data_IF_039964659427
#
_entry.id   IF_039964659427
#
_cell.length_a   1.000
_cell.length_b   1.000
_cell.length_c   1.000
_cell.angle_alpha   90.00
_cell.angle_beta   90.00
_cell.angle_gamma   90.00
#
_symmetry.space_group_name_H-M   'P 1'
#
loop_
_entity.id
_entity.type
_entity.pdbx_description
1 polymer ?
#
# COMPACT_ATOMS: atom_id res chain seq x y z
N UNK A 1 -24.22 -12.12 -5.33
CA UNK A 1 -24.47 -11.44 -5.73
C UNK A 1 -25.17 -9.97 -5.05
N UNK A 2 -25.48 -9.75 -4.14
CA UNK A 2 -26.24 -8.73 -3.29
C UNK A 2 -25.81 -7.40 -3.44
N UNK A 3 -23.68 -7.59 -2.72
CA UNK A 3 -23.09 -6.73 -2.61
C UNK A 3 -23.05 -6.26 -4.26
N UNK A 4 -22.47 -7.15 -5.06
CA UNK A 4 -22.09 -6.52 -6.62
C UNK A 4 -23.38 -5.44 -7.28
N UNK A 5 -24.81 -5.45 -6.40
CA UNK A 5 -25.86 -5.18 -6.72
C UNK A 5 -25.69 -3.73 -6.45
N UNK A 6 -25.96 -3.59 -5.61
CA UNK A 6 -24.90 -2.35 -4.34
C UNK A 6 -24.43 -1.60 -4.56
N UNK A 7 -23.26 -2.17 -5.09
CA UNK A 7 -21.78 -1.29 -5.64
C UNK A 7 -22.15 -0.91 -7.03
N UNK A 8 -22.92 -1.42 -8.22
CA UNK A 8 -23.60 -0.95 -9.41
C UNK A 8 -24.46 0.21 -9.34
N UNK A 9 -24.99 0.22 -8.06
CA UNK A 9 -26.31 1.56 -7.79
C UNK A 9 -25.56 2.11 -6.67
N UNK A 10 -24.35 2.33 -6.77
CA UNK A 10 -23.58 2.84 -5.56
C UNK A 10 -23.81 4.31 -5.20
N UNK A 11 -23.91 5.02 -6.61
CA UNK A 11 -23.99 6.42 -6.37
C UNK A 11 -25.58 7.03 -6.27
N UNK A 12 -26.39 6.14 -6.10
CA UNK A 12 -28.17 6.50 -5.14
C UNK A 12 -28.00 5.76 -3.91
N UNK A 13 -27.14 4.89 -3.24
CA UNK A 13 -27.20 4.08 -2.35
C UNK A 13 -26.14 5.11 -1.28
N UNK A 14 -25.08 5.81 -1.55
CA UNK A 14 -24.40 6.39 -0.59
C UNK A 14 -24.77 8.27 -0.56
N UNK A 15 -26.16 8.05 -0.99
CA UNK A 15 -27.16 9.17 -0.72
C UNK A 15 -28.60 8.88 0.21
N UNK A 16 -29.23 7.61 -0.49
CA UNK A 16 -29.95 7.72 0.43
C UNK A 16 -30.34 6.89 1.34
N UNK A 17 -28.91 5.92 1.35
CA UNK A 17 -28.51 4.82 2.54
C UNK A 17 -27.59 5.26 3.56
N UNK A 18 -27.19 6.68 3.21
CA UNK A 18 -26.21 7.22 4.02
C UNK A 18 -25.77 6.76 5.77
N UNK A 19 -26.92 6.85 6.37
CA UNK A 19 -27.13 6.47 7.60
C UNK A 19 -27.52 5.01 7.65
N UNK A 20 -27.17 4.26 6.93
CA UNK A 20 -27.62 2.64 7.04
C UNK A 20 -26.26 1.90 6.64
N UNK A 21 -25.26 2.37 5.86
CA UNK A 21 -24.61 1.81 5.27
C UNK A 21 -22.90 1.24 6.02
N UNK A 22 -22.80 2.23 7.50
CA UNK A 22 -22.26 1.75 8.39
C UNK A 22 -22.55 0.43 9.03
N UNK A 23 -23.79 0.34 9.23
CA UNK A 23 -24.28 -0.87 10.00
C UNK A 23 -24.21 -2.28 9.19
N UNK A 24 -23.94 -1.92 8.10
CA UNK A 24 -23.60 -3.52 7.12
C UNK A 24 -22.78 -4.26 8.27
N UNK A 25 -22.88 -5.49 8.26
CA UNK A 25 -22.18 -6.42 9.10
C UNK A 25 -20.60 -6.51 8.64
N UNK A 26 -19.88 -6.34 9.64
CA UNK A 26 -18.31 -5.88 9.48
C UNK A 26 -17.63 -6.69 8.82
N UNK A 27 -17.72 -8.09 8.76
CA UNK A 27 -17.37 -9.07 7.53
C UNK A 27 -17.30 -8.79 6.07
N UNK A 28 -18.33 -8.22 5.90
CA UNK A 28 -19.05 -7.83 4.58
C UNK A 28 -18.58 -6.52 4.19
N UNK A 29 -18.03 -5.38 4.95
CA UNK A 29 -17.78 -3.84 4.29
C UNK A 29 -16.44 -4.55 3.41
N UNK A 30 -15.35 -4.97 3.81
CA UNK A 30 -13.86 -4.98 2.93
C UNK A 30 -14.78 -5.51 1.26
N UNK A 31 -15.66 -6.97 1.27
CA UNK A 31 -15.90 -7.21 0.14
C UNK A 31 -16.76 -5.73 -0.71
N UNK A 32 -17.94 -5.55 0.00
CA UNK A 32 -18.85 -4.15 -0.77
C UNK A 32 -17.73 -2.91 -1.04
N UNK A 33 -16.28 -2.48 -0.13
CA UNK A 33 -15.36 -1.31 -0.63
C UNK A 33 -14.78 -2.10 -1.87
N UNK A 34 -14.73 -3.16 -1.59
CA UNK A 34 -13.48 -3.73 -3.62
C UNK A 34 -14.37 -3.86 -4.26
N UNK A 35 -15.73 -4.31 -3.91
CA UNK A 35 -17.20 -4.22 -5.21
C UNK A 35 -17.24 -2.89 -5.85
N UNK A 36 -17.37 -1.99 -4.73
CA UNK A 36 -17.33 -0.13 -5.15
C UNK A 36 -16.22 -0.19 -6.35
N UNK A 37 -15.12 -0.05 -5.30
CA UNK A 37 -13.93 0.00 -6.74
C UNK A 37 -13.98 -0.38 -7.59
N UNK A 38 -14.55 -1.50 -7.94
CA UNK A 38 -14.26 -1.98 -9.14
C UNK A 38 -15.47 -1.66 -10.20
N UNK A 39 -16.96 -1.35 -9.54
CA UNK A 39 -17.72 -1.53 -10.38
C UNK A 39 -17.81 0.96 -10.49
N UNK A 40 -17.11 1.18 -9.51
CA UNK A 40 -17.58 2.51 -9.80
C UNK A 40 -15.83 2.74 -11.15
N UNK A 41 -16.42 4.04 -12.00
CA UNK A 41 -15.43 4.19 -12.93
C UNK A 41 -14.52 5.40 -12.13
N UNK A 42 -14.65 6.10 -10.86
CA UNK A 42 -13.81 6.87 -10.64
C UNK A 42 -12.84 5.84 -9.35
N UNK A 43 -13.14 4.13 -8.80
CA UNK A 43 -12.91 4.26 -7.63
C UNK A 43 -13.59 4.22 -6.18
N UNK A 44 -12.99 3.90 -5.21
CA UNK A 44 -13.95 4.32 -4.45
C UNK A 44 -13.39 5.66 -3.58
N UNK A 45 -13.75 6.21 -3.14
CA UNK A 45 -13.59 7.82 -2.46
C UNK A 45 -13.45 7.96 -1.00
N UNK A 46 -13.32 8.95 -0.52
CA UNK A 46 -12.56 9.07 0.45
C UNK A 46 -14.09 9.03 1.72
N UNK A 47 -15.16 9.82 1.30
CA UNK A 47 -16.49 9.77 1.38
C UNK A 47 -17.78 8.11 1.63
N UNK A 48 -16.84 7.57 0.66
CA UNK A 48 -17.30 6.45 0.89
C UNK A 48 -16.63 5.30 1.60
N UNK A 49 -15.56 5.55 1.78
CA UNK A 49 -15.03 4.90 3.02
C UNK A 49 -15.60 5.30 4.59
N UNK A 50 -15.66 6.43 4.98
CA UNK A 50 -16.32 6.78 5.87
C UNK A 50 -18.04 6.39 6.23
N UNK A 51 -18.34 6.72 5.26
CA UNK A 51 -19.72 5.95 5.60
C UNK A 51 -19.64 4.42 5.62
N UNK A 52 -18.76 3.96 5.23
CA UNK A 52 -18.85 2.56 4.93
C UNK A 52 -18.35 1.78 6.81
N UNK A 53 -17.15 3.04 7.27
CA UNK A 53 -16.20 2.31 8.24
C UNK A 53 -16.26 2.83 9.35
N UNK A 54 -17.06 4.30 9.30
CA UNK A 54 -17.47 5.30 10.59
C UNK A 54 -18.66 5.80 10.74
N UNK A 55 -19.61 5.73 12.00
CA UNK A 55 -20.52 5.71 12.21
C UNK A 55 -21.25 7.42 11.52
N UNK A 56 -22.31 7.23 11.34
CA UNK A 56 -22.72 8.42 10.77
C UNK A 56 -22.68 10.11 12.41
N UNK A 57 -22.16 11.20 11.55
CA UNK A 57 -21.82 11.82 12.45
C UNK A 57 -23.41 12.86 12.89
N UNK A 58 -23.39 13.43 14.15
CA UNK A 58 -24.13 13.50 14.90
C UNK A 58 -25.28 12.79 14.97
N UNK A 59 -25.40 11.34 14.57
CA UNK A 59 -26.48 10.83 14.54
C UNK A 59 -26.95 9.75 15.86
N UNK A 60 -25.33 9.06 16.32
CA UNK A 60 -25.80 8.31 17.56
C UNK A 60 -25.47 9.03 19.06
N UNK A 61 -25.21 8.58 19.92
CA UNK A 61 -24.51 9.47 21.25
C UNK A 61 -23.51 8.50 21.05
N UNK A 62 -22.33 8.92 21.86
CA UNK A 62 -21.01 7.94 22.12
C UNK A 62 -21.38 6.82 22.88
N UNK A 63 -22.76 6.72 23.76
CA UNK A 63 -23.28 6.06 24.54
C UNK A 63 -23.76 4.73 23.86
N UNK A 64 -24.13 5.01 22.82
CA UNK A 64 -25.29 4.11 21.94
C UNK A 64 -24.29 2.73 21.03
N UNK A 65 -23.30 3.36 20.72
CA UNK A 65 -22.71 2.49 20.04
C UNK A 65 -21.23 1.32 20.92
N UNK A 66 -21.62 0.31 20.82
CA UNK A 66 -20.52 -0.27 21.97
C UNK A 66 -18.79 0.10 20.98
N UNK A 67 -17.83 -0.64 21.95
CA UNK A 67 -16.77 -0.15 21.54
C UNK A 67 -16.15 -0.76 20.05
N UNK A 68 -16.72 -2.27 20.53
CA UNK A 68 -16.33 -3.30 19.47
C UNK A 68 -16.97 -3.21 17.71
N UNK A 69 -18.69 -2.28 18.19
CA UNK A 69 -19.19 -2.23 16.85
C UNK A 69 -18.38 -1.11 16.32
N UNK A 70 -18.00 0.36 16.93
CA UNK A 70 -17.06 1.07 16.64
C UNK A 70 -15.33 0.79 16.10
N UNK A 71 -14.97 -0.29 16.97
CA UNK A 71 -13.98 -0.53 16.22
C UNK A 71 -13.54 -1.76 14.99
N UNK A 72 -14.74 -1.52 14.50
CA UNK A 72 -14.85 -3.09 13.16
C UNK A 72 -13.78 -4.14 12.95
N UNK A 73 -13.70 -4.72 14.55
CA UNK A 73 -12.73 -5.41 15.35
C UNK A 73 -12.75 -7.20 13.98
N UNK A 74 -13.85 -6.90 13.25
CA UNK A 74 -13.87 -8.44 12.50
C UNK A 74 -13.55 -8.43 11.17
N UNK A 75 -13.17 -7.04 11.00
CA UNK A 75 -12.04 -6.82 9.62
C UNK A 75 -10.68 -7.02 9.61
N UNK A 76 -10.15 -7.73 8.91
CA UNK A 76 -9.26 -8.37 8.78
C UNK A 76 -8.67 -7.87 7.25
N UNK A 77 -8.97 -7.73 6.30
CA UNK A 77 -8.33 -7.44 4.79
C UNK A 77 -9.14 -6.12 4.78
N UNK A 78 -8.51 -5.01 3.66
CA UNK A 78 -8.80 -3.94 3.31
C UNK A 78 -8.07 -4.19 1.54
N UNK A 79 -9.20 -3.94 1.20
CA UNK A 79 -8.70 -3.99 -0.41
C UNK A 79 -9.50 -2.64 -1.07
N UNK A 80 -8.20 -1.77 -1.49
CA UNK A 80 -7.90 -0.49 -1.73
C UNK A 80 -7.46 -0.41 -3.59
N UNK A 81 -7.72 -1.63 -3.92
CA UNK A 81 -7.15 -1.79 -5.13
C UNK A 81 -7.46 -1.10 -6.36
N UNK A 82 -7.39 0.10 -7.34
CA UNK A 82 -7.22 0.89 -8.07
C UNK A 82 -7.87 2.04 -7.78
N UNK A 83 -8.09 2.23 -6.83
CA UNK A 83 -8.67 3.91 -5.64
C UNK A 83 -7.49 4.46 -5.52
N UNK A 84 -6.17 3.70 -4.51
CA UNK A 84 -5.04 4.18 -4.41
C UNK A 84 -4.59 5.25 -5.88
N UNK A 85 -4.24 6.17 -5.39
CA UNK A 85 -3.42 7.57 -6.63
C UNK A 85 -4.21 7.68 -7.88
N UNK A 86 -5.92 7.71 -7.79
CA UNK A 86 -7.06 7.72 -8.56
C UNK A 86 -7.87 8.81 -8.25
N UNK A 87 -8.72 8.01 -7.03
CA UNK A 87 -9.67 8.55 -6.06
C UNK A 87 -9.07 9.06 -4.85
N UNK A 88 -8.29 8.05 -3.95
CA UNK A 88 -7.79 7.77 -2.99
C UNK A 88 -6.27 8.33 -2.66
N UNK A 89 -6.05 9.35 -1.84
CA UNK A 89 -4.53 9.22 -1.55
C UNK A 89 -4.50 8.59 -0.55
N UNK A 90 -3.05 8.47 -0.62
CA UNK A 90 -2.68 7.89 0.99
C UNK A 90 -2.91 7.96 2.16
N UNK A 91 -2.58 9.43 2.17
CA UNK A 91 -2.33 10.46 3.19
C UNK A 91 -4.28 10.32 4.00
N UNK A 92 -5.04 10.64 3.35
CA UNK A 92 -6.39 10.19 3.23
C UNK A 92 -7.07 9.12 3.97
N UNK A 93 -6.48 7.98 3.66
CA UNK A 93 -6.61 6.95 4.05
C UNK A 93 -5.95 6.40 5.25
N UNK A 94 -4.62 6.85 5.57
CA UNK A 94 -3.96 7.32 7.36
C UNK A 94 -5.10 8.05 7.86
N UNK A 95 -5.57 9.07 7.56
CA UNK A 95 -5.99 9.94 8.36
C UNK A 95 -7.50 9.31 8.61
N UNK A 96 -8.24 8.60 8.07
CA UNK A 96 -9.23 7.52 8.33
C UNK A 96 -8.91 6.45 8.82
N UNK A 97 -7.99 5.93 9.07
CA UNK A 97 -7.58 4.39 9.92
C UNK A 97 -7.27 4.99 11.20
N UNK A 98 -6.51 5.95 11.36
CA UNK A 98 -5.75 6.86 12.67
C UNK A 98 -6.44 8.15 12.79
N UNK A 99 -7.89 8.33 13.14
CA UNK A 99 -8.39 9.50 13.58
C UNK A 99 -8.29 9.64 14.74
N UNK A 100 -7.64 10.31 14.95
CA UNK A 100 -7.15 11.19 16.98
C UNK A 100 -8.63 11.42 17.66
N UNK A 101 -9.43 10.73 18.06
CA UNK A 101 -10.44 10.61 19.28
C UNK A 101 -9.92 12.54 19.48
N UNK A 102 -10.90 13.51 19.41
CA UNK A 102 -10.28 15.10 20.03
C UNK A 102 -10.78 14.62 21.27
N UNK A 103 -10.45 14.97 22.35
CA UNK A 103 -10.60 15.02 23.69
C UNK A 103 -11.65 15.88 23.56
N UNK A 104 -12.85 15.32 24.48
CA UNK A 104 -13.92 15.56 24.68
C UNK A 104 -13.84 17.59 24.91
N UNK A 105 -14.20 18.09 24.69
CA UNK A 105 -14.57 19.50 25.10
C UNK A 105 -15.70 19.47 26.27
N UNK A 106 -15.86 19.21 27.43
CA UNK A 106 -16.57 19.23 28.48
C UNK A 106 -16.91 20.57 28.52
N UNK A 107 -17.89 21.11 27.87
CA UNK A 107 -17.85 23.09 28.25
C UNK A 107 -18.85 22.72 28.98
N UNK A 108 -18.66 22.72 30.27
CA UNK A 108 -18.91 23.13 31.26
C UNK A 108 -17.87 23.66 32.54
N UNK A 109 -18.04 25.04 32.71
CA UNK A 109 -16.85 25.41 33.80
C UNK A 109 -17.42 24.40 35.19
N UNK A 110 -16.95 23.61 35.18
CA UNK A 110 -16.64 23.27 36.63
C UNK A 110 -15.18 23.92 37.66
N UNK A 111 -16.10 24.96 38.38
CA UNK A 111 -15.39 25.62 39.22
C UNK A 111 -14.43 24.14 40.44
N UNK A 112 -13.30 23.93 40.05
CA UNK A 112 -13.02 22.73 40.68
C UNK A 112 -11.79 22.58 40.67
N UNK A 113 -10.38 23.15 41.43
CA UNK A 113 -8.92 23.04 41.46
C UNK A 113 -8.50 21.75 41.25
N UNK A 114 -9.08 20.67 40.87
CA UNK A 114 -8.24 19.29 40.44
C UNK A 114 -7.74 19.27 39.00
N UNK A 115 -6.84 19.29 39.02
CA UNK A 115 -5.84 18.84 37.50
C UNK A 115 -5.87 17.74 37.14
N UNK A 116 -7.24 17.58 36.53
CA UNK A 116 -7.27 15.89 35.82
C UNK A 116 -6.01 15.98 35.08
N UNK A 117 -5.25 14.79 34.88
CA UNK A 117 -4.48 15.16 33.91
C UNK A 117 -4.87 14.07 32.59
N UNK A 118 -5.30 15.34 31.72
CA UNK A 118 -6.11 14.56 30.86
C UNK A 118 -5.11 14.01 29.57
N UNK A 119 -4.78 13.22 29.79
CA UNK A 119 -3.78 12.01 29.05
C UNK A 119 -4.57 11.78 27.65
N UNK A 120 -4.08 12.49 26.80
CA UNK A 120 -5.01 12.50 25.55
C UNK A 120 -5.05 10.73 25.00
N UNK A 121 -6.33 10.42 24.80
CA UNK A 121 -6.37 8.94 24.55
C UNK A 121 -5.60 8.26 23.28
N UNK A 122 -4.97 7.59 23.25
CA UNK A 122 -4.30 6.71 22.17
C UNK A 122 -4.90 6.81 20.83
N UNK A 123 -4.54 7.17 19.78
CA UNK A 123 -5.52 7.26 18.80
C UNK A 123 -5.57 5.86 18.50
N UNK A 124 -6.74 5.89 18.28
CA UNK A 124 -7.65 4.49 17.65
C UNK A 124 -8.26 3.86 16.55
N UNK A 125 -7.44 2.81 16.59
CA UNK A 125 -6.81 2.49 15.22
C UNK A 125 -8.43 1.68 14.62
N UNK A 126 -9.03 2.27 13.52
CA UNK A 126 -10.41 2.00 12.58
C UNK A 126 -10.46 0.54 12.75
N UNK A 127 -9.81 -0.20 12.17
CA UNK A 127 -9.04 -1.72 11.59
C UNK A 127 -8.26 -1.99 12.33
N UNK A 128 -7.94 -2.77 13.98
CA UNK A 128 -7.08 -3.02 14.76
C UNK A 128 -6.47 -4.44 14.71
N UNK A 129 -7.33 -5.29 13.69
CA UNK A 129 -7.19 -7.15 13.26
C UNK A 129 -7.02 -6.93 11.44
N UNK A 130 -6.74 -5.50 10.91
CA UNK A 130 -5.93 -5.76 9.77
C UNK A 130 -4.82 -6.63 9.75
N UNK A 131 -4.92 -7.26 8.44
CA UNK A 131 -3.77 -8.24 8.13
C UNK A 131 -3.58 -8.49 6.56
N UNK A 132 -4.63 -8.12 5.79
CA UNK A 132 -4.49 -7.77 4.80
C UNK A 132 -4.87 -6.56 4.01
N UNK A 133 -3.61 -5.89 3.42
CA UNK A 133 -3.82 -4.52 2.71
C UNK A 133 -3.34 -4.61 1.24
N UNK A 134 -4.47 -4.48 0.80
CA UNK A 134 -4.51 -4.29 -1.02
C UNK A 134 -4.06 -2.96 -0.95
N UNK A 135 -3.24 -2.07 -1.83
CA UNK A 135 -2.67 -0.75 -2.47
C UNK A 135 -2.20 -0.99 -3.97
N UNK A 136 -2.78 -2.17 -4.48
CA UNK A 136 -2.45 -2.17 -6.01
C UNK A 136 -2.83 -0.99 -6.93
N UNK A 137 -2.17 -0.65 -7.70
CA UNK A 137 -2.56 0.29 -8.92
C UNK A 137 -3.47 -0.19 -9.88
N UNK A 138 -4.08 0.55 -10.52
CA UNK A 138 -4.51 0.77 -11.77
C UNK A 138 -3.41 0.65 -12.89
N UNK A 139 -2.89 -0.35 -13.57
CA UNK A 139 -1.78 -0.32 -14.55
C UNK A 139 -1.87 0.67 -15.71
N UNK A 140 -3.52 1.49 -15.70
CA UNK A 140 -3.86 2.22 -16.83
C UNK A 140 -3.91 3.21 -16.30
N UNK A 141 -3.86 3.36 -14.89
CA UNK A 141 -4.62 5.22 -14.20
C UNK A 141 -2.92 5.71 -13.92
N UNK A 142 -3.39 6.57 -13.48
CA UNK A 142 -2.22 7.97 -13.05
C UNK A 142 -1.51 7.02 -11.74
N UNK A 143 -0.48 7.02 -11.31
CA UNK A 143 0.41 6.69 -10.52
C UNK A 143 0.75 7.43 -9.42
N UNK A 144 0.08 8.19 -9.01
CA UNK A 144 0.35 9.33 -8.18
C UNK A 144 0.29 9.15 -6.34
N UNK A 145 1.42 8.36 -6.60
CA UNK A 145 1.49 7.80 -5.05
C UNK A 145 2.84 7.91 -4.42
N UNK A 146 3.01 7.82 -2.99
CA UNK A 146 3.74 8.34 -2.00
C UNK A 146 4.42 7.44 -1.29
N UNK A 147 6.21 6.34 -1.87
CA UNK A 147 6.54 5.92 -0.78
C UNK A 147 6.68 6.37 0.56
N UNK A 148 7.00 7.72 0.63
CA UNK A 148 6.79 8.70 1.87
C UNK A 148 5.46 8.07 2.98
N UNK A 149 4.90 8.12 2.08
CA UNK A 149 3.19 8.43 2.97
C UNK A 149 2.76 6.45 3.30
N UNK A 150 3.05 5.48 2.20
CA UNK A 150 3.50 4.07 2.61
C UNK A 150 4.41 3.83 3.67
N UNK A 151 5.59 4.46 3.53
CA UNK A 151 6.14 4.23 5.01
C UNK A 151 5.68 4.58 5.92
N UNK A 152 5.25 5.73 6.59
CA UNK A 152 4.25 6.15 7.28
C UNK A 152 3.52 5.14 7.68
N UNK A 153 2.44 4.68 6.84
CA UNK A 153 1.61 4.17 6.89
C UNK A 153 1.90 2.53 7.52
N UNK A 154 3.12 2.23 7.17
CA UNK A 154 3.75 0.72 7.27
C UNK A 154 4.00 0.69 8.96
N UNK A 155 4.67 1.74 9.19
CA UNK A 155 4.82 1.80 10.70
C UNK A 155 3.77 1.69 11.99
N UNK A 156 2.48 1.77 11.54
CA UNK A 156 1.30 2.21 11.99
C UNK A 156 0.90 0.92 12.24
N UNK A 157 0.80 -0.19 11.03
CA UNK A 157 0.21 -1.38 11.01
C UNK A 157 1.17 -2.75 10.91
N UNK A 158 1.86 -2.70 12.27
CA UNK A 158 2.76 -4.10 12.38
C UNK A 158 2.17 -5.55 12.31
N UNK A 159 0.84 -5.46 12.20
CA UNK A 159 0.05 -6.79 12.08
C UNK A 159 0.23 -6.99 10.59
N UNK A 160 0.09 -6.55 9.50
CA UNK A 160 -0.10 -6.91 8.22
C UNK A 160 1.03 -8.01 7.99
N UNK A 161 0.02 -8.89 7.35
CA UNK A 161 0.99 -10.37 7.04
C UNK A 161 1.00 -10.86 5.24
N UNK A 162 -0.29 -9.84 4.57
CA UNK A 162 -0.42 -9.64 3.67
C UNK A 162 -0.44 -8.48 2.74
N UNK A 163 0.38 -8.18 1.82
CA UNK A 163 0.57 -6.85 1.11
C UNK A 163 0.49 -7.02 -0.57
N UNK A 164 -0.54 -6.45 -1.02
CA UNK A 164 -0.18 -6.09 -2.79
C UNK A 164 0.22 -4.65 -3.11
N UNK A 165 1.22 -4.15 -3.51
CA UNK A 165 1.83 -3.50 -3.97
C UNK A 165 2.22 -3.10 -5.83
N UNK A 166 1.11 -4.14 -6.38
CA UNK A 166 1.39 -4.47 -7.62
C UNK A 166 1.06 -2.75 -8.19
N UNK A 167 1.66 -3.08 -9.52
CA UNK A 167 1.89 -1.58 -10.22
C UNK A 167 2.76 -0.34 -10.04
N UNK A 168 2.83 -0.92 -8.57
CA UNK A 168 3.98 0.60 -7.62
C UNK A 168 4.98 0.88 -8.80
N UNK A 169 5.17 2.40 -8.64
CA UNK A 169 6.17 2.75 -9.43
C UNK A 169 7.97 2.80 -8.60
N UNK A 170 8.64 2.66 -9.03
CA UNK A 170 10.10 2.72 -8.35
C UNK A 170 10.25 3.24 -7.20
N UNK A 171 10.72 2.17 -6.21
CA UNK A 171 10.92 3.05 -4.84
C UNK A 171 11.39 4.59 -4.88
N UNK A 172 11.13 5.67 -4.37
CA UNK A 172 11.57 6.68 -4.65
C UNK A 172 10.73 7.61 -3.28
N UNK A 173 11.70 8.37 -2.58
CA UNK A 173 11.37 8.96 -2.04
C UNK A 173 10.70 10.96 -1.62
N UNK A 174 11.45 11.26 -3.43
CA UNK A 174 11.49 12.46 -4.03
C UNK A 174 11.32 11.93 -5.73
N UNK A 175 10.36 11.89 -5.66
CA UNK A 175 9.94 10.95 -7.44
C UNK A 175 9.80 12.49 -8.41
N UNK A 176 9.41 13.84 -7.57
CA UNK A 176 9.29 15.39 -8.36
C UNK A 176 10.90 15.64 -8.56
N UNK A 177 11.80 15.87 -7.86
CA UNK A 177 13.17 15.99 -7.58
C UNK A 177 13.79 15.38 -8.68
N UNK A 178 13.76 14.31 -9.39
CA UNK A 178 14.25 13.63 -10.52
C UNK A 178 14.04 14.19 -11.74
N UNK A 179 13.34 15.24 -11.94
CA UNK A 179 13.14 16.37 -13.04
C UNK A 179 13.84 17.62 -12.63
N UNK A 180 14.14 17.81 -11.67
CA UNK A 180 14.23 19.10 -10.83
C UNK A 180 16.06 19.48 -10.90
N UNK A 181 16.55 20.17 -11.71
CA UNK A 181 18.22 20.54 -11.34
C UNK A 181 18.58 21.83 -10.72
N UNK A 182 19.40 22.33 -10.02
CA UNK A 182 20.20 22.86 -9.39
C UNK A 182 21.30 23.59 -10.25
N UNK A 183 21.24 24.86 -10.40
CA UNK A 183 22.63 25.51 -11.18
C UNK A 183 23.73 25.40 -9.77
N UNK A 184 24.89 24.93 -9.74
CA UNK A 184 26.32 25.27 -9.42
C UNK A 184 26.69 26.59 -9.50
N UNK A 185 27.73 26.84 -8.80
CA UNK A 185 28.46 28.36 -8.51
C UNK A 185 29.54 28.30 -9.99
N UNK A 186 29.48 26.75 -10.34
CA UNK A 186 30.65 26.55 -11.10
C UNK A 186 29.71 26.49 -12.68
N UNK A 187 28.42 26.36 -12.86
CA UNK A 187 27.52 26.55 -13.74
C UNK A 187 27.38 25.06 -14.52
N UNK A 188 27.82 24.39 -14.00
CA UNK A 188 27.09 23.07 -14.04
C UNK A 188 25.42 22.48 -13.27
N UNK A 189 24.43 22.29 -14.15
CA UNK A 189 23.25 21.68 -13.26
C UNK A 189 23.46 20.31 -13.09
N UNK A 190 23.12 20.49 -11.67
CA UNK A 190 23.10 19.00 -10.68
C UNK A 190 21.74 18.83 -10.62
N UNK A 191 21.78 17.30 -10.48
CA UNK A 191 20.44 17.05 -9.97
C UNK A 191 19.53 17.58 -8.46
N UNK A 192 18.48 17.94 -8.26
CA UNK A 192 18.01 18.42 -6.81
C UNK A 192 17.83 17.32 -5.88
N UNK A 193 18.14 16.11 -5.88
CA UNK A 193 17.97 15.08 -5.20
C UNK A 193 18.81 14.26 -5.26
N UNK A 194 20.19 14.62 -5.80
CA UNK A 194 21.30 13.75 -6.14
C UNK A 194 21.13 12.33 -7.18
N UNK A 195 19.80 11.97 -7.52
CA UNK A 195 19.21 11.14 -8.46
C UNK A 195 18.48 11.90 -9.91
N UNK A 196 18.94 11.23 -10.93
CA UNK A 196 17.90 12.36 -12.06
C UNK A 196 17.19 10.79 -12.64
N UNK A 197 16.53 11.61 -13.79
CA UNK A 197 15.52 10.04 -14.45
C UNK A 197 16.35 9.06 -14.67
N UNK A 198 16.96 9.05 -15.26
CA UNK A 198 18.54 8.24 -15.99
C UNK A 198 19.54 7.51 -15.09
N UNK A 199 18.78 7.91 -13.85
CA UNK A 199 19.74 7.63 -12.78
C UNK A 199 20.41 6.00 -12.30
N UNK A 200 19.04 4.87 -12.89
CA UNK A 200 18.88 3.59 -12.49
C UNK A 200 19.37 3.03 -14.26
N UNK A 201 19.18 3.65 -14.90
CA UNK A 201 19.39 3.05 -16.09
C UNK A 201 21.04 3.36 -16.88
N UNK A 202 21.49 4.59 -16.62
CA UNK A 202 22.80 5.38 -17.09
C UNK A 202 23.51 5.18 -15.94
N UNK A 203 23.21 5.26 -14.56
CA UNK A 203 24.69 5.48 -13.30
C UNK A 203 24.67 4.25 -12.71
N UNK A 204 23.12 3.24 -12.76
CA UNK A 204 23.29 1.98 -12.31
C UNK A 204 23.03 2.32 -10.41
N UNK A 205 22.56 3.49 -10.16
CA UNK A 205 22.45 3.99 -8.68
C UNK A 205 20.81 3.75 -8.27
N UNK A 206 21.15 2.61 -7.25
CA UNK A 206 20.12 2.21 -7.01
C UNK A 206 19.80 2.64 -5.08
N UNK A 207 20.67 3.54 -4.22
CA UNK A 207 20.38 3.89 -2.98
C UNK A 207 19.03 4.02 -2.70
N UNK A 208 18.96 5.02 -3.18
CA UNK A 208 17.69 5.70 -2.75
C UNK A 208 16.29 4.24 -2.48
N UNK A 209 16.43 3.67 -3.42
CA UNK A 209 15.38 2.34 -3.80
C UNK A 209 15.66 1.38 -2.51
N UNK A 210 17.39 1.05 -2.74
CA UNK A 210 17.48 0.36 -1.86
C UNK A 210 17.36 0.48 -0.14
N UNK A 211 17.20 1.80 0.53
CA UNK A 211 16.59 2.66 1.50
C UNK A 211 15.62 2.67 2.21
N UNK A 212 14.67 2.72 0.95
CA UNK A 212 13.36 2.16 0.81
C UNK A 212 12.66 1.20 1.35
N UNK A 213 13.14 0.90 0.24
CA UNK A 213 12.83 -1.02 0.84
C UNK A 213 13.23 -1.55 2.17
N UNK A 214 14.82 -1.38 2.54
CA UNK A 214 15.37 -1.69 3.36
C UNK A 214 14.20 -1.00 4.61
N UNK A 215 13.36 0.03 4.87
CA UNK A 215 13.26 0.93 6.16
C UNK A 215 11.35 -0.24 6.08
N UNK A 216 10.54 -0.32 4.67
CA UNK A 216 9.23 -0.80 3.96
C UNK A 216 9.57 -2.45 4.86
N UNK A 217 11.02 -3.09 4.36
CA UNK A 217 11.20 -4.24 4.95
C UNK A 217 10.62 -4.29 6.84
N UNK A 218 11.72 -3.55 7.39
CA UNK A 218 12.07 -3.33 8.65
C UNK A 218 10.04 -3.13 9.11
N UNK A 219 9.25 -2.39 8.49
CA UNK A 219 8.16 -1.65 9.47
C UNK A 219 7.22 -2.83 8.91
N UNK A 220 7.40 -3.79 8.46
CA UNK A 220 6.30 -5.06 7.46
C UNK A 220 7.19 -6.17 7.81
N UNK A 221 7.62 -6.32 9.23
CA UNK A 221 8.49 -7.61 9.16
C UNK A 221 7.92 -8.61 9.60
N UNK A 222 6.57 -8.77 9.60
CA UNK A 222 5.34 -9.90 9.85
C UNK A 222 4.68 -10.21 8.53
N UNK A 223 5.52 -9.79 7.35
CA UNK A 223 4.58 -9.91 6.03
C UNK A 223 4.99 -11.85 5.79
N UNK A 224 4.03 -12.11 5.27
CA UNK A 224 4.52 -13.17 4.81
C UNK A 224 3.80 -13.60 3.13
N UNK A 225 3.00 -12.92 2.59
CA UNK A 225 2.93 -12.59 1.27
C UNK A 225 2.92 -11.15 0.99
N UNK A 226 3.60 -10.90 -0.19
CA UNK A 226 4.09 -9.53 -1.08
C UNK A 226 3.91 -9.89 -2.56
N UNK A 227 2.81 -9.33 -2.85
CA UNK A 227 2.36 -8.95 -4.24
C UNK A 227 3.15 -8.00 -5.30
N UNK A 228 4.20 -7.62 -5.99
CA UNK A 228 4.86 -6.80 -6.77
C UNK A 228 4.56 -6.94 -7.68
N UNK A 229 3.48 -7.64 -8.69
CA UNK A 229 3.16 -7.81 -9.98
C UNK A 229 3.49 -6.46 -10.87
N UNK A 230 3.49 -6.42 -12.03
CA UNK A 230 3.84 -5.26 -13.01
C UNK A 230 4.74 -4.24 -12.28
N UNK A 231 5.42 -4.44 -11.38
CA UNK A 231 6.65 -3.91 -10.99
C UNK A 231 8.16 -3.82 -11.28
N UNK A 232 8.60 -4.89 -12.47
CA UNK A 232 9.35 -5.46 -13.42
C UNK A 232 10.64 -4.31 -13.34
N UNK A 233 10.26 -3.16 -13.34
CA UNK A 233 11.33 -2.03 -14.00
C UNK A 233 12.29 -2.00 -13.07
N UNK A 234 11.80 -2.25 -11.42
CA UNK A 234 12.56 -2.08 -10.27
C UNK A 234 12.98 -3.48 -9.58
N UNK A 235 12.04 -4.48 -9.95
CA UNK A 235 12.57 -5.98 -9.43
C UNK A 235 14.12 -5.67 -9.17
N UNK A 236 15.61 -5.52 -9.66
CA UNK A 236 16.81 -6.06 -9.62
C UNK A 236 17.14 -5.45 -8.08
N UNK A 237 16.29 -4.13 -7.44
CA UNK A 237 16.72 -3.59 -6.41
C UNK A 237 16.64 -4.64 -5.20
N UNK A 238 15.26 -5.80 -5.40
CA UNK A 238 14.98 -6.81 -4.56
C UNK A 238 16.46 -8.07 -4.17
N UNK A 239 17.34 -7.57 -4.87
CA UNK A 239 18.65 -8.63 -4.64
C UNK A 239 19.77 -7.73 -4.60
N UNK A 240 19.69 -6.36 -4.98
CA UNK A 240 21.04 -5.90 -4.97
C UNK A 240 21.56 -5.15 -3.31
N UNK A 241 22.96 -4.33 -3.19
CA UNK A 241 23.06 -3.81 -1.88
C UNK A 241 24.09 -2.96 -2.17
N UNK A 242 24.06 -1.78 -1.43
CA UNK A 242 25.10 -0.92 -1.10
C UNK A 242 25.00 -0.57 0.02
N UNK A 243 26.29 -0.67 0.90
CA UNK A 243 26.93 -0.73 2.38
C UNK A 243 25.55 -1.59 3.47
N UNK A 244 25.01 -0.96 3.86
CA UNK A 244 24.01 -1.25 4.84
C UNK A 244 22.55 -1.22 4.12
N UNK A 245 22.22 -0.68 3.03
CA UNK A 245 20.87 -0.76 2.47
C UNK A 245 20.22 -1.74 1.54
N UNK A 246 20.14 -3.21 1.90
CA UNK A 246 19.21 -3.72 0.98
C UNK A 246 18.45 -4.66 2.00
N UNK A 247 17.77 -5.31 0.84
CA UNK A 247 16.36 -5.90 1.80
C UNK A 247 16.62 -7.33 2.66
N UNK A 248 16.71 -7.34 3.33
CA UNK A 248 16.99 -8.60 4.61
C UNK A 248 16.31 -9.46 4.16
N UNK A 249 16.11 -10.71 3.60
CA UNK A 249 15.31 -11.60 3.35
C UNK A 249 15.28 -12.68 4.42
N UNK A 250 16.43 -12.61 5.28
CA UNK A 250 16.65 -13.51 6.35
C UNK A 250 16.16 -13.24 7.77
N UNK A 251 16.35 -11.99 7.96
CA UNK A 251 15.42 -11.31 9.18
C UNK A 251 14.33 -10.68 9.02
N UNK A 252 14.63 -9.54 8.65
CA UNK A 252 13.40 -8.59 8.34
C UNK A 252 12.36 -9.30 7.46
N UNK A 253 12.35 -9.93 6.15
CA UNK A 253 11.60 -10.36 5.96
C UNK A 253 11.74 -12.05 5.50
N UNK A 254 12.33 -12.72 6.90
CA UNK A 254 12.50 -13.81 6.65
C UNK A 254 11.00 -14.57 7.00
N UNK A 255 9.75 -13.93 7.23
CA UNK A 255 8.54 -14.65 7.52
C UNK A 255 7.59 -14.65 6.03
N UNK A 256 8.11 -13.78 4.73
CA UNK A 256 7.84 -14.34 3.65
C UNK A 256 7.72 -15.68 3.21
N UNK A 257 6.50 -16.31 2.94
CA UNK A 257 6.04 -17.27 2.28
C UNK A 257 6.24 -17.32 0.70
N UNK A 258 5.69 -15.92 0.46
CA UNK A 258 5.00 -15.97 -1.00
C UNK A 258 5.14 -14.61 -1.53
N UNK A 259 6.12 -14.54 -2.38
CA UNK A 259 6.39 -13.24 -3.53
C UNK A 259 5.54 -13.72 -4.55
N UNK A 260 4.80 -12.93 -5.41
CA UNK A 260 4.68 -11.93 -6.87
C UNK A 260 5.38 -11.26 -7.50
N UNK A 261 5.93 -11.38 -8.49
CA UNK A 261 7.36 -11.20 -9.57
C UNK A 261 6.09 -11.70 -11.01
N UNK A 262 5.06 -11.62 -10.81
CA UNK A 262 4.71 -11.04 -12.18
C UNK A 262 5.04 -9.76 -13.19
N UNK A 263 5.34 -10.03 -14.21
CA UNK A 263 5.29 -8.34 -15.21
C UNK A 263 4.35 -7.91 -14.84
N UNK A 264 3.09 -7.97 -14.95
CA UNK A 264 1.81 -7.79 -15.64
C UNK A 264 1.47 -7.39 -16.43
N UNK A 265 1.98 -8.06 -17.72
CA UNK A 265 1.84 -7.68 -19.39
C UNK A 265 2.32 -8.88 -19.92
N UNK A 266 1.82 -9.39 -21.07
CA UNK A 266 2.36 -9.80 -21.98
C UNK A 266 2.72 -9.49 -23.55
N UNK A 267 3.87 -10.01 -24.05
CA UNK A 267 3.82 -9.58 -25.40
C UNK A 267 2.84 -10.24 -25.94
N UNK A 268 2.28 -9.72 -27.10
CA UNK A 268 1.61 -9.82 -28.41
C UNK A 268 2.39 -10.43 -29.29
N UNK A 269 1.64 -11.43 -30.19
CA UNK A 269 2.24 -12.35 -31.28
C UNK A 269 2.64 -11.22 -31.64
N UNK A 270 2.82 -10.02 -32.36
CA UNK A 270 3.28 -9.30 -33.47
C UNK A 270 3.97 -7.89 -32.39
N UNK A 271 4.43 -8.22 -31.17
CA UNK A 271 4.97 -7.77 -30.19
C UNK A 271 7.02 -7.61 -30.71
N UNK A 272 7.41 -6.30 -30.84
CA UNK A 272 9.25 -5.85 -31.15
C UNK A 272 9.92 -7.00 -30.70
N UNK A 273 10.90 -6.89 -31.20
CA UNK A 273 12.05 -7.28 -30.18
C UNK A 273 12.43 -7.04 -29.08
N UNK A 274 12.02 -5.48 -29.28
CA UNK A 274 12.38 -4.89 -27.56
C UNK A 274 11.78 -5.47 -26.66
N UNK A 275 10.11 -5.27 -26.78
CA UNK A 275 9.16 -5.54 -25.85
C UNK A 275 9.39 -7.58 -25.32
N UNK A 276 9.86 -8.42 -26.39
CA UNK A 276 9.87 -9.41 -25.89
C UNK A 276 11.33 -9.85 -25.36
N UNK A 277 12.58 -8.82 -25.76
CA UNK A 277 13.49 -9.51 -24.78
C UNK A 277 13.26 -8.49 -23.51
N UNK A 278 12.64 -7.10 -23.29
CA UNK A 278 12.71 -6.89 -21.81
C UNK A 278 11.32 -7.85 -21.10
N UNK A 279 10.38 -8.67 -21.51
CA UNK A 279 10.02 -9.25 -21.05
C UNK A 279 10.35 -10.29 -20.62
N UNK A 280 11.03 -11.29 -21.49
CA UNK A 280 12.55 -12.07 -21.29
C UNK A 280 13.20 -12.00 -20.22
N UNK A 281 13.93 -10.35 -19.89
CA UNK A 281 15.00 -10.33 -19.18
C UNK A 281 13.98 -9.70 -17.48
N UNK A 282 13.20 -9.54 -17.37
CA UNK A 282 11.96 -9.25 -16.37
C UNK A 282 12.01 -10.99 -15.78
N UNK A 283 11.32 -11.88 -16.44
CA UNK A 283 11.71 -12.91 -16.23
C UNK A 283 12.67 -13.55 -15.57
N UNK A 284 13.81 -13.41 -16.40
CA UNK A 284 15.26 -13.60 -15.79
C UNK A 284 15.72 -13.37 -14.50
N UNK A 285 15.51 -11.65 -14.45
CA UNK A 285 15.47 -11.22 -12.85
C UNK A 285 14.92 -11.34 -11.98
N UNK A 286 13.43 -12.06 -12.06
CA UNK A 286 12.70 -12.79 -11.11
C UNK A 286 13.34 -14.10 -10.51
N UNK A 287 13.88 -14.90 -11.88
CA UNK A 287 14.86 -16.14 -11.56
C UNK A 287 15.75 -15.42 -10.68
N UNK A 288 16.37 -14.45 -10.66
CA UNK A 288 17.68 -14.10 -10.18
C UNK A 288 17.33 -13.71 -9.03
N UNK A 289 16.33 -13.28 -8.77
CA UNK A 289 16.21 -13.21 -7.28
C UNK A 289 15.66 -13.95 -6.23
N UNK A 290 14.93 -15.36 -6.86
CA UNK A 290 14.57 -16.30 -6.55
C UNK A 290 15.91 -17.00 -5.69
N UNK A 291 16.74 -17.14 -6.43
CA UNK A 291 17.90 -17.57 -6.25
C UNK A 291 18.61 -16.99 -5.14
N UNK A 292 18.82 -15.79 -5.30
CA UNK A 292 19.35 -14.80 -3.86
C UNK A 292 18.77 -14.61 -2.96
N UNK A 293 17.24 -15.04 -3.05
CA UNK A 293 16.37 -15.16 -1.61
C UNK A 293 16.98 -16.58 -0.91
N UNK A 294 16.35 -17.05 -1.96
CA UNK A 294 17.22 -18.75 -1.48
C UNK A 294 18.66 -19.04 -0.97
N UNK A 295 19.42 -18.29 -1.34
CA UNK A 295 20.76 -18.32 -1.25
C UNK A 295 20.96 -17.76 0.26
N UNK A 296 20.39 -16.68 0.33
CA UNK A 296 20.22 -15.52 1.81
C UNK A 296 19.93 -16.52 2.76
N UNK A 297 18.82 -17.32 2.76
CA UNK A 297 17.89 -17.81 3.45
C UNK A 297 19.12 -19.17 4.23
N UNK A 298 19.48 -19.89 3.45
CA UNK A 298 20.49 -20.46 3.67
C UNK A 298 19.87 -21.78 4.51
N UNK A 299 18.91 -22.45 4.74
CA UNK A 299 17.84 -23.36 6.03
C UNK A 299 17.07 -22.09 7.34
N UNK A 300 17.65 -20.99 7.19
CA UNK A 300 16.96 -19.77 7.90
C UNK A 300 15.53 -19.41 7.59
N UNK A 301 14.74 -19.41 8.75
CA UNK A 301 13.53 -18.79 8.02
C UNK A 301 12.52 -19.55 7.36
N UNK A 302 11.31 -19.16 7.08
CA UNK A 302 10.25 -20.28 6.62
C UNK A 302 10.98 -20.33 4.74
N UNK A 303 10.07 -21.68 4.05
CA UNK A 303 10.51 -22.08 3.09
C UNK A 303 9.42 -20.41 2.13
N UNK A 304 10.44 -19.85 0.93
CA UNK A 304 9.46 -19.41 0.21
C UNK A 304 9.31 -19.90 -1.50
N UNK A 305 8.24 -19.50 -1.98
CA UNK A 305 8.09 -19.81 -3.30
C UNK A 305 7.78 -18.40 -4.30
N UNK A 306 8.69 -18.02 -4.99
CA UNK A 306 8.34 -16.66 -5.87
C UNK A 306 7.43 -17.57 -7.04
N UNK A 307 6.40 -16.70 -6.93
CA UNK A 307 5.45 -16.30 -8.23
C UNK A 307 6.00 -15.80 -9.39
N UNK A 308 6.02 -16.24 -10.72
CA UNK A 308 6.60 -15.07 -11.70
C UNK A 308 6.00 -15.78 -12.86
N UNK A 309 5.89 -14.86 -14.22
CA UNK A 309 5.47 -15.37 -15.60
C UNK A 309 6.51 -16.75 -15.95
N UNK A 310 5.79 -17.42 -16.73
CA UNK A 310 6.52 -19.22 -17.46
C UNK A 310 6.60 -18.52 -19.10
N UNK A 311 8.11 -18.87 -19.54
CA UNK A 311 8.38 -18.88 -20.98
C UNK A 311 8.18 -20.56 -21.39
N UNK A 312 6.43 -20.51 -21.90
CA UNK A 312 6.18 -21.47 -22.35
C UNK A 312 7.07 -21.77 -23.98
N UNK A 313 7.63 -23.09 -23.33
CA UNK A 313 8.88 -23.27 -24.56
C UNK A 313 7.80 -23.62 -25.54
N UNK A 314 7.90 -22.96 -26.87
CA UNK A 314 7.20 -23.33 -28.24
C UNK A 314 7.36 -24.70 -28.89
N UNK A 315 7.08 -25.49 -29.40
CA UNK A 315 6.57 -27.22 -29.04
C UNK A 315 6.89 -26.80 -30.81
#
# INVERSE_FOLDING_TARGET
LTLRRLAADWDIHRVFNQYHLYFVPSHLKPALIRYVGVASDSGVSISDLKLILQPPENVFSDEELDDQSRANSEITCLDLSASIGRSLKLKDVIDVLFSVAEPDAIDEPQDSWETVDTSPSPPRLLLPNLTHLSLALDPRGPRDVSWKQLLSLSSKLPSVTHLSLAYWPEPCLTPWAKFSTVSSPQGRNIPYAGTNYYSHSLDHDWSEALLVLRMLSKNFYKLEFLDLTGCATWFKALHLKDGHDYVDWSGSWGKLTLLRLYTGWEPGIDAMASDQAAYTSAIDTAKCIERHIVAMRAGKGRFITVERDKIEAKK
#
